data_IF_098429277893
#
_entry.id   IF_098429277893
#
_cell.length_a   1.000
_cell.length_b   1.000
_cell.length_c   1.000
_cell.angle_alpha   90.00
_cell.angle_beta   90.00
_cell.angle_gamma   90.00
#
_symmetry.space_group_name_H-M   'P 1'
#
loop_
_entity.id
_entity.type
_entity.pdbx_description
1 polymer ?
#
# COMPACT_ATOMS: atom_id res chain seq x y z
N UNK A 1 5.77 -23.74 4.17
CA UNK A 1 6.70 -22.96 5.26
C UNK A 1 7.05 -21.95 4.63
N UNK A 2 7.18 -20.70 5.01
CA UNK A 2 7.68 -19.32 4.43
C UNK A 2 9.15 -19.55 5.22
N UNK A 3 9.64 -19.25 3.53
CA UNK A 3 11.04 -19.48 3.86
C UNK A 3 11.50 -17.96 3.82
N UNK A 4 11.79 -17.23 4.65
CA UNK A 4 12.67 -15.88 4.90
C UNK A 4 13.62 -15.87 5.60
N UNK A 5 14.74 -15.05 4.60
CA UNK A 5 16.15 -14.96 5.26
C UNK A 5 16.60 -14.23 6.45
N UNK A 6 15.86 -12.90 6.31
CA UNK A 6 15.59 -11.81 7.06
C UNK A 6 14.39 -10.88 6.83
N UNK A 7 13.60 -10.51 8.37
CA UNK A 7 13.14 -9.73 8.75
C UNK A 7 13.33 -8.09 9.41
N UNK A 8 13.20 -7.01 8.62
CA UNK A 8 13.79 -5.81 8.95
C UNK A 8 12.22 -5.15 9.32
N UNK A 9 12.23 -4.45 10.67
CA UNK A 9 10.68 -3.71 11.26
C UNK A 9 11.30 -1.87 10.95
N UNK A 10 10.43 -1.38 10.00
CA UNK A 10 10.67 0.13 9.72
C UNK A 10 9.64 0.79 10.76
N UNK A 11 10.18 1.83 11.65
CA UNK A 11 9.04 2.83 12.42
C UNK A 11 8.86 4.14 11.76
N UNK A 12 9.42 4.29 10.64
CA UNK A 12 9.41 5.66 10.38
C UNK A 12 9.22 5.17 8.83
N UNK A 13 9.00 6.72 8.04
CA UNK A 13 9.14 6.59 6.21
C UNK A 13 10.42 6.72 6.12
N UNK A 14 11.59 7.61 6.51
CA UNK A 14 12.64 7.71 6.91
C UNK A 14 14.02 6.41 7.29
N UNK A 15 13.29 5.71 8.02
CA UNK A 15 13.86 4.47 8.71
C UNK A 15 13.74 3.32 7.35
N UNK A 16 12.50 2.98 6.85
CA UNK A 16 11.69 2.45 5.80
C UNK A 16 12.38 2.56 4.57
N UNK A 17 13.22 3.83 4.23
CA UNK A 17 14.05 4.20 3.18
C UNK A 17 15.22 4.21 3.25
N UNK A 18 16.06 3.91 4.56
CA UNK A 18 16.83 4.12 4.99
C UNK A 18 17.29 2.34 5.03
N UNK A 19 16.67 1.49 5.15
CA UNK A 19 16.28 0.18 5.20
C UNK A 19 16.41 -0.64 3.80
N UNK A 20 15.81 0.29 2.77
CA UNK A 20 15.73 0.11 1.77
C UNK A 20 17.05 0.12 0.78
N UNK A 21 17.56 1.45 1.06
CA UNK A 21 19.14 1.59 0.57
C UNK A 21 19.98 0.61 1.06
N UNK A 22 19.91 -0.01 2.12
CA UNK A 22 20.96 -0.76 2.86
C UNK A 22 20.89 -2.40 2.40
N UNK A 23 19.50 -2.19 1.71
CA UNK A 23 18.94 -3.87 1.63
C UNK A 23 18.29 -4.01 0.50
N UNK A 24 18.38 -3.03 -0.57
CA UNK A 24 18.25 -3.29 -2.20
C UNK A 24 17.47 -3.78 -2.74
N UNK A 25 17.29 -5.54 -2.27
CA UNK A 25 16.84 -6.73 -2.85
C UNK A 25 16.03 -6.85 -2.01
N UNK A 26 15.76 -6.48 -0.79
CA UNK A 26 14.93 -6.70 0.15
C UNK A 26 13.11 -6.18 0.07
N UNK A 27 11.92 -7.11 -0.53
CA UNK A 27 11.05 -6.70 -0.32
C UNK A 27 10.07 -5.97 0.75
N UNK A 28 9.69 -4.75 0.13
CA UNK A 28 8.94 -4.11 1.15
C UNK A 28 7.70 -5.15 1.19
N UNK A 29 7.05 -5.22 2.57
CA UNK A 29 5.64 -5.61 3.02
C UNK A 29 5.22 -4.70 4.40
N UNK A 30 3.58 -4.77 3.89
CA UNK A 30 2.85 -4.07 4.43
C UNK A 30 1.85 -5.62 5.23
N UNK A 31 0.48 -5.34 4.83
CA UNK A 31 -0.55 -6.45 4.94
C UNK A 31 -0.15 -7.75 4.97
N UNK A 32 0.74 -7.79 3.90
CA UNK A 32 1.36 -8.68 3.22
C UNK A 32 0.15 -9.89 2.58
N UNK A 33 -0.81 -9.59 2.31
CA UNK A 33 -1.67 -10.35 1.96
C UNK A 33 -1.37 -11.21 0.18
N UNK A 34 -0.49 -10.99 -0.67
CA UNK A 34 0.00 -11.14 -1.62
C UNK A 34 1.29 -11.56 -1.65
N UNK A 35 2.78 -10.89 -1.06
CA UNK A 35 3.85 -11.62 -0.84
C UNK A 35 4.12 -12.22 0.21
N UNK A 36 3.30 -12.91 0.94
CA UNK A 36 3.64 -13.96 2.06
C UNK A 36 2.47 -15.34 1.11
N UNK A 37 1.48 -15.08 0.44
CA UNK A 37 1.22 -15.68 -1.06
C UNK A 37 2.24 -16.41 -1.84
N UNK A 38 3.05 -15.26 -2.45
CA UNK A 38 4.02 -16.03 -2.94
C UNK A 38 4.98 -16.64 -2.26
N UNK A 39 5.93 -16.07 -1.26
CA UNK A 39 6.48 -16.45 -0.71
C UNK A 39 6.38 -18.16 -0.40
N UNK A 40 5.15 -18.49 -0.17
CA UNK A 40 3.99 -20.09 0.38
C UNK A 40 4.22 -20.56 -0.88
N UNK A 41 4.36 -19.87 -2.04
CA UNK A 41 4.34 -20.84 -3.62
C UNK A 41 5.77 -21.30 -3.67
N UNK A 42 6.99 -20.57 -2.98
CA UNK A 42 8.27 -20.57 -3.45
C UNK A 42 8.35 -19.31 -4.51
N UNK A 43 7.72 -18.84 -4.88
CA UNK A 43 8.20 -17.31 -6.15
C UNK A 43 9.21 -16.84 -5.46
N UNK A 44 9.23 -16.55 -3.77
CA UNK A 44 9.90 -15.80 -2.70
C UNK A 44 10.40 -16.38 -1.92
N UNK A 45 11.14 -17.53 -2.17
CA UNK A 45 11.54 -18.25 -0.91
C UNK A 45 13.01 -17.66 -0.68
N UNK A 46 13.20 -17.18 0.71
CA UNK A 46 14.54 -17.28 1.00
C UNK A 46 14.67 -15.55 1.27
N UNK A 47 13.78 -14.81 0.59
CA UNK A 47 13.43 -13.44 0.31
C UNK A 47 13.79 -12.62 1.74
N UNK A 48 14.91 -11.41 1.89
CA UNK A 48 14.61 -10.94 2.61
C UNK A 48 13.25 -9.79 2.97
N UNK A 49 13.22 -9.32 4.04
CA UNK A 49 11.62 -8.50 4.10
C UNK A 49 12.11 -6.99 4.92
N UNK A 50 11.47 -6.37 4.55
CA UNK A 50 11.69 -4.54 5.17
C UNK A 50 9.92 -4.83 5.45
N UNK A 51 9.21 -4.99 6.47
CA UNK A 51 7.69 -4.62 7.39
C UNK A 51 7.86 -3.26 7.65
N UNK A 52 6.90 -2.16 6.51
CA UNK A 52 6.31 -0.76 7.18
C UNK A 52 5.00 -1.12 8.12
N UNK A 53 4.58 -1.97 7.98
CA UNK A 53 3.20 -2.06 8.67
C UNK A 53 3.12 -1.63 9.64
N UNK A 54 4.42 -1.77 10.55
CA UNK A 54 3.84 -0.45 12.35
C UNK A 54 4.20 0.95 11.48
N UNK A 55 4.30 1.68 10.84
CA UNK A 55 4.61 3.23 10.20
C UNK A 55 2.62 3.58 10.42
N UNK A 56 2.61 4.07 11.84
CA UNK A 56 1.31 4.97 12.11
C UNK A 56 0.73 6.15 11.05
N UNK A 57 1.79 6.35 10.76
CA UNK A 57 1.66 7.87 10.08
C UNK A 57 1.38 7.51 8.78
N UNK A 58 1.84 6.69 8.31
CA UNK A 58 1.21 6.21 7.28
C UNK A 58 -0.22 5.72 6.82
N UNK A 59 -1.38 5.45 8.10
CA UNK A 59 -2.27 4.95 8.11
C UNK A 59 -3.56 6.67 8.34
N UNK A 60 -4.99 6.49 8.03
CA UNK A 60 -5.75 6.98 8.05
C UNK A 60 -6.28 7.88 6.90
N UNK A 61 -7.65 8.79 7.02
CA UNK A 61 -7.71 9.49 5.92
C UNK A 61 -8.47 10.91 6.67
N UNK A 62 -7.95 11.90 5.49
CA UNK A 62 -8.45 13.14 6.14
C UNK A 62 -8.80 14.30 4.94
N UNK A 63 -9.21 15.14 5.56
CA UNK A 63 -9.26 16.66 4.37
C UNK A 63 -8.02 17.27 4.44
N UNK A 64 -7.27 17.54 3.68
CA UNK A 64 -6.08 18.57 3.69
C UNK A 64 -6.78 20.18 3.80
N UNK A 65 -5.87 20.91 3.55
CA UNK A 65 -6.31 22.42 3.81
C UNK A 65 -6.59 22.77 2.53
N UNK A 66 -6.39 22.11 1.58
CA UNK A 66 -6.57 22.43 -0.32
C UNK A 66 -8.04 21.78 -0.30
N UNK A 67 -8.28 20.98 0.22
CA UNK A 67 -9.54 20.38 0.39
C UNK A 67 -9.63 18.88 -0.56
N UNK A 68 -8.28 18.13 -0.96
CA UNK A 68 -7.73 16.99 -1.71
C UNK A 68 -8.39 16.22 0.12
N UNK A 69 -8.78 14.41 -0.42
CA UNK A 69 -8.86 13.66 0.29
C UNK A 69 -7.36 12.85 0.30
N UNK A 70 -6.78 13.22 1.27
CA UNK A 70 -5.48 11.86 1.22
C UNK A 70 -5.71 10.60 2.36
N UNK A 71 -5.23 9.48 1.82
CA UNK A 71 -5.65 8.46 2.20
C UNK A 71 -4.14 7.74 2.62
N UNK A 72 -3.70 7.31 4.19
CA UNK A 72 -2.60 6.95 4.23
C UNK A 72 -2.52 5.59 3.97
N UNK A 73 -1.48 4.90 2.86
CA UNK A 73 -0.64 3.98 1.85
C UNK A 73 -1.07 2.27 3.09
N UNK A 74 -0.73 2.82 4.15
CA UNK A 74 -0.84 1.57 4.75
C UNK A 74 -2.64 1.55 5.52
N UNK A 75 -3.60 2.33 5.26
CA UNK A 75 -4.74 2.38 5.23
C UNK A 75 -5.77 1.31 4.62
N UNK A 76 -6.17 0.64 5.45
CA UNK A 76 -6.97 -0.97 5.31
C UNK A 76 -8.42 -0.50 4.46
N UNK A 77 -8.06 -1.59 3.47
CA UNK A 77 -9.76 -1.68 3.10
C UNK A 77 -11.06 -1.67 3.88
N UNK A 78 -10.99 -2.45 5.11
CA UNK A 78 -12.08 -2.44 6.45
C UNK A 78 -11.84 -1.02 7.04
N UNK A 79 -10.95 -0.18 7.06
CA UNK A 79 -10.79 1.07 7.19
C UNK A 79 -11.57 2.14 5.97
N UNK A 80 -11.29 2.03 5.07
CA UNK A 80 -11.84 2.88 3.74
C UNK A 80 -13.49 2.65 3.74
N UNK A 81 -13.69 1.33 3.72
CA UNK A 81 -15.04 0.91 3.53
C UNK A 81 -16.06 1.89 5.07
N UNK A 82 -15.50 1.66 5.42
CA UNK A 82 -16.22 2.33 6.56
C UNK A 82 -16.01 3.95 7.34
N UNK A 83 -15.20 4.61 6.29
CA UNK A 83 -14.75 6.04 6.75
C UNK A 83 -16.05 6.71 6.56
N UNK A 84 -16.16 7.84 7.04
CA UNK A 84 -17.29 8.97 6.70
C UNK A 84 -16.75 9.71 5.44
N UNK A 85 -15.20 9.90 5.13
CA UNK A 85 -15.58 10.96 4.65
C UNK A 85 -15.27 10.17 3.18
N UNK A 86 -14.91 9.31 3.22
CA UNK A 86 -14.96 7.71 1.97
C UNK A 86 -16.16 7.99 1.35
N UNK A 87 -17.18 7.92 2.75
CA UNK A 87 -18.43 7.10 2.49
C UNK A 87 -19.19 8.60 1.77
N UNK A 88 -19.01 9.78 1.69
CA UNK A 88 -19.34 11.33 1.85
C UNK A 88 -19.32 11.25 0.43
N UNK A 89 -18.14 11.25 0.19
CA UNK A 89 -16.91 11.70 -1.17
C UNK A 89 -16.81 10.98 -2.49
N UNK A 90 -16.41 9.70 -1.89
CA UNK A 90 -15.67 9.35 -2.90
C UNK A 90 -16.70 7.39 -2.54
N UNK A 91 -17.57 7.49 -2.15
CA UNK A 91 -18.02 6.26 -1.78
C UNK A 91 -17.71 4.98 -2.87
N UNK A 92 -17.55 5.28 -4.20
CA UNK A 92 -17.91 4.46 -5.46
C UNK A 92 -15.82 3.54 -4.84
N UNK A 93 -14.79 4.38 -3.90
CA UNK A 93 -13.74 3.73 -3.62
C UNK A 93 -14.30 2.39 -2.62
N UNK A 94 -14.96 3.00 -1.76
CA UNK A 94 -15.24 2.36 -0.59
C UNK A 94 -15.93 0.85 -1.22
N UNK A 95 -16.61 1.09 -2.19
CA UNK A 95 -17.47 -0.34 -2.56
C UNK A 95 -16.72 -1.39 -3.67
N UNK A 96 -15.50 -0.35 -4.17
CA UNK A 96 -14.62 -1.12 -4.78
C UNK A 96 -13.32 -1.73 -4.26
N UNK A 97 -13.11 -1.32 -2.89
CA UNK A 97 -12.00 -2.19 -1.90
C UNK A 97 -12.88 -3.42 -1.07
N UNK A 98 -13.98 -2.83 -0.76
CA UNK A 98 -15.15 -3.95 0.00
C UNK A 98 -15.57 -5.16 -1.35
N UNK A 99 -15.20 -5.10 -2.26
CA UNK A 99 -15.41 -6.46 -3.31
C UNK A 99 -13.92 -7.37 -3.36
N UNK A 100 -12.90 -6.94 -2.30
CA UNK A 100 -11.61 -7.20 -2.58
C UNK A 100 -11.51 -8.31 -1.65
N UNK A 101 -11.36 -9.90 -1.89
CA UNK A 101 -11.46 -11.11 -1.46
C UNK A 101 -12.74 -11.28 -0.08
N UNK A 102 -12.23 -11.96 0.63
CA UNK A 102 -12.92 -11.46 2.25
C UNK A 102 -12.40 -10.83 3.11
N UNK A 103 -13.44 -10.72 4.37
CA UNK A 103 -13.12 -9.87 5.63
C UNK A 103 -11.80 -9.95 6.06
N UNK A 104 -11.07 -11.39 5.94
CA UNK A 104 -9.26 -11.33 6.71
C UNK A 104 -9.10 -10.58 5.95
N UNK A 105 -9.02 -10.70 5.08
CA UNK A 105 -7.91 -9.75 3.49
C UNK A 105 -8.10 -8.64 3.68
N UNK A 106 -9.14 -7.84 3.63
CA UNK A 106 -9.78 -6.35 3.75
C UNK A 106 -9.21 -5.57 5.33
N UNK A 107 -8.94 -6.64 6.19
CA UNK A 107 -8.68 -5.96 7.82
C UNK A 107 -7.30 -5.73 7.48
N UNK A 108 -6.35 -6.32 6.63
CA UNK A 108 -4.97 -6.30 6.79
C UNK A 108 -4.69 -5.71 5.58
N UNK A 109 -5.01 -5.99 4.27
CA UNK A 109 -5.00 -5.23 3.10
C UNK A 109 -4.98 -4.02 2.85
N UNK A 110 -3.84 -2.78 2.07
CA UNK A 110 -3.53 -1.70 2.32
C UNK A 110 -3.93 -1.54 1.10
N UNK A 111 -4.22 0.25 1.26
CA UNK A 111 -4.39 0.56 -0.35
C UNK A 111 -3.29 1.02 -1.01
N UNK A 112 -2.33 1.30 -0.18
CA UNK A 112 -0.92 1.45 -0.54
C UNK A 112 -0.19 0.00 -1.23
N UNK A 113 -0.53 -0.86 -0.47
CA UNK A 113 0.24 -2.61 -1.10
C UNK A 113 -0.60 -3.08 -1.89
N UNK A 114 -1.72 -2.58 -2.28
CA UNK A 114 -2.78 -2.86 -3.84
C UNK A 114 -2.29 -2.23 -4.80
N UNK A 115 -2.20 -0.73 -4.77
CA UNK A 115 -1.99 -0.15 -6.01
C UNK A 115 -0.10 -0.65 -6.08
N UNK A 116 0.52 -0.96 -5.40
CA UNK A 116 2.11 -1.01 -5.56
C UNK A 116 2.40 -2.09 -6.14
N UNK A 117 1.37 -3.23 -5.90
CA UNK A 117 1.39 -4.98 -6.32
C UNK A 117 0.97 -4.47 -8.04
N UNK A 118 0.41 -3.41 -8.52
CA UNK A 118 0.47 -3.29 -9.86
C UNK A 118 -0.37 -4.07 -10.65
N UNK A 119 -1.07 -4.65 -10.30
CA UNK A 119 -2.19 -5.87 -11.05
C UNK A 119 -3.24 -4.93 -11.89
N UNK A 120 -3.12 -4.92 -12.78
CA UNK A 120 -4.16 -4.52 -13.85
C UNK A 120 -5.45 -4.45 -13.52
N UNK A 121 -5.70 -5.80 -12.43
CA UNK A 121 -7.58 -6.04 -12.24
C UNK A 121 -7.16 -5.60 -10.63
N UNK A 122 -6.50 -4.85 -10.16
CA UNK A 122 -6.78 -4.38 -8.80
C UNK A 122 -8.18 -3.72 -8.96
N UNK A 123 -8.84 -4.30 -7.66
CA UNK A 123 -10.02 -3.29 -7.43
C UNK A 123 -10.29 -2.05 -7.31
N UNK A 124 -9.39 -1.36 -6.92
CA UNK A 124 -9.39 0.10 -6.56
C UNK A 124 -8.19 0.52 -7.72
N UNK A 125 -7.84 0.15 -8.55
CA UNK A 125 -7.51 0.98 -9.94
C UNK A 125 -8.08 1.61 -10.63
N UNK A 126 -9.17 0.90 -11.03
CA UNK A 126 -10.38 1.97 -12.10
C UNK A 126 -10.75 3.16 -11.36
N UNK A 127 -10.90 2.60 -9.78
CA UNK A 127 -12.20 4.16 -9.18
C UNK A 127 -10.86 5.41 -9.22
N UNK A 128 -9.42 4.44 -8.35
CA UNK A 128 -8.55 5.58 -8.28
C UNK A 128 -7.83 6.61 -9.57
N UNK A 129 -8.12 6.01 -10.62
CA UNK A 129 -7.88 6.67 -11.88
C UNK A 129 -8.85 7.30 -12.23
N UNK A 130 -10.13 6.97 -12.00
CA UNK A 130 -11.46 8.09 -12.55
C UNK A 130 -11.33 9.04 -11.70
N UNK A 131 -10.53 9.37 -10.44
CA UNK A 131 -10.87 10.29 -10.19
C UNK A 131 -9.17 10.84 -9.80
N UNK A 132 -8.78 10.38 -10.30
CA UNK A 132 -7.21 11.36 -11.10
C UNK A 132 -6.21 11.20 -9.66
N UNK A 133 -6.34 10.14 -9.18
CA UNK A 133 -5.46 9.75 -7.46
C UNK A 133 -4.18 10.21 -7.73
N UNK A 134 -3.63 11.25 -6.93
CA UNK A 134 -2.17 11.42 -6.94
C UNK A 134 -1.25 10.83 -5.85
N UNK A 135 -0.46 9.75 -6.50
CA UNK A 135 0.19 9.18 -5.32
C UNK A 135 1.57 9.54 -5.01
N UNK A 136 2.08 9.64 -3.77
CA UNK A 136 3.32 10.23 -3.33
C UNK A 136 3.94 9.13 -2.80
N UNK A 137 5.08 9.33 -3.65
CA UNK A 137 6.53 8.74 -3.61
C UNK A 137 7.50 8.99 -2.76
N UNK A 138 8.02 8.84 -2.04
CA UNK A 138 9.18 8.95 -1.07
C UNK A 138 10.71 8.48 -0.88
N UNK A 139 11.58 9.14 -1.73
CA UNK A 139 12.95 8.12 -1.64
C UNK A 139 13.86 9.05 -0.65
N UNK A 140 15.51 8.60 -1.11
CA UNK A 140 16.09 8.58 -0.81
C UNK A 140 16.53 10.38 -0.38
N UNK A 141 16.28 11.40 -1.50
CA UNK A 141 16.49 12.61 -1.92
C UNK A 141 15.40 13.44 -2.39
N UNK A 142 14.25 12.98 -2.18
CA UNK A 142 12.81 13.43 -2.71
C UNK A 142 11.48 12.64 -2.13
N UNK A 143 10.60 13.82 -2.29
CA UNK A 143 8.98 13.21 -2.21
C UNK A 143 8.90 14.06 -3.97
N UNK A 144 8.06 12.98 -4.67
CA UNK A 144 7.60 13.01 -6.00
C UNK A 144 6.14 12.37 -5.83
N UNK A 145 5.05 13.70 -6.15
CA UNK A 145 3.79 13.56 -6.91
C UNK A 145 3.69 13.04 -8.22
N UNK A 146 3.18 11.64 -8.09
CA UNK A 146 2.81 11.34 -9.72
C UNK A 146 1.36 10.47 -9.86
N UNK A 147 0.95 11.42 -10.61
CA UNK A 147 -0.47 11.38 -11.13
C UNK A 147 -0.60 10.12 -12.18
N UNK A 148 -1.63 9.62 -12.27
CA UNK A 148 -1.75 8.19 -12.06
C UNK A 148 -1.53 7.74 -13.88
N UNK A 149 -0.32 7.17 -14.26
CA UNK A 149 0.16 6.82 -15.16
C UNK A 149 0.34 5.65 -14.95
N UNK A 150 -0.57 4.83 -14.61
CA UNK A 150 -0.19 3.39 -14.23
C UNK A 150 0.27 2.16 -15.07
N UNK A 151 1.25 2.91 -15.64
CA UNK A 151 1.90 1.97 -16.65
C UNK A 151 2.94 0.84 -15.73
N UNK A 152 3.73 1.47 -14.54
CA UNK A 152 4.52 0.38 -13.93
C UNK A 152 5.00 0.96 -12.63
N UNK A 153 3.73 1.03 -11.55
CA UNK A 153 4.78 1.54 -10.07
C UNK A 153 5.02 0.16 -9.84
N UNK A 154 6.47 0.59 -10.20
CA UNK A 154 7.43 -0.07 -9.49
C UNK A 154 7.40 0.96 -7.71
N UNK A 155 6.31 0.23 -6.89
CA UNK A 155 6.51 1.54 -5.92
C UNK A 155 7.79 1.11 -5.24
N UNK A 156 8.77 1.60 -4.57
CA UNK A 156 10.15 1.42 -3.87
C UNK A 156 9.79 2.63 -2.33
#
# INVERSE_FOLDING_TARGET
MYDMKALYEAHSVEEAVALRLEHPEAQIIAGGSDVLVQMREGKRAGAELISIYGIDAMRGICIDEDGNIRIGSLTSFSHITRDPIIRKYINVLGEAVDMVGGPQIRNIGTIGGNTCNGVTSADSASTLHAWEAVVELTGKNRSEEHTSELQSLCCI
#
